data_IF_553105230975
#
_entry.id   IF_553105230975
#
_cell.length_a   1.000
_cell.length_b   1.000
_cell.length_c   1.000
_cell.angle_alpha   90.00
_cell.angle_beta   90.00
_cell.angle_gamma   90.00
#
_symmetry.space_group_name_H-M   'P 1'
#
loop_
_entity.id
_entity.type
_entity.pdbx_description
1 polymer ?
#
# COMPACT_ATOMS: atom_id res chain seq x y z
N UNK A 1 -20.57 -64.29 46.74
CA UNK A 1 -21.34 -62.77 46.28
C UNK A 1 -21.17 -62.27 45.14
N UNK A 2 -22.33 -62.93 44.11
CA UNK A 2 -21.44 -62.21 43.01
C UNK A 2 -22.11 -60.75 42.49
N UNK A 3 -21.47 -60.32 42.37
CA UNK A 3 -21.66 -58.19 41.87
C UNK A 3 -22.49 -58.87 40.29
N UNK A 4 -23.40 -57.45 40.76
CA UNK A 4 -24.60 -57.63 39.85
C UNK A 4 -23.90 -56.83 38.18
N UNK A 5 -24.46 -57.39 37.13
CA UNK A 5 -24.12 -56.77 36.07
C UNK A 5 -24.27 -55.20 35.46
N UNK A 6 -24.39 -54.80 36.36
CA UNK A 6 -24.83 -53.24 36.49
C UNK A 6 -23.64 -52.71 37.27
N UNK A 7 -22.80 -53.32 37.76
CA UNK A 7 -21.59 -52.76 38.23
C UNK A 7 -20.30 -52.61 37.68
N UNK A 8 -20.25 -53.90 36.91
CA UNK A 8 -19.64 -54.74 35.67
C UNK A 8 -19.51 -53.25 34.62
N UNK A 9 -20.66 -52.41 34.13
CA UNK A 9 -20.80 -51.35 33.29
C UNK A 9 -20.12 -50.43 33.51
N UNK A 10 -20.59 -49.96 34.71
CA UNK A 10 -19.73 -48.83 35.15
C UNK A 10 -18.47 -48.70 35.81
N UNK A 11 -17.51 -49.80 35.58
CA UNK A 11 -16.28 -49.77 35.92
C UNK A 11 -15.35 -50.17 34.30
N UNK A 12 -15.82 -50.67 33.83
CA UNK A 12 -15.75 -50.60 32.17
C UNK A 12 -16.17 -49.07 31.48
N UNK A 13 -16.88 -48.32 31.76
CA UNK A 13 -16.91 -46.72 31.43
C UNK A 13 -15.87 -45.93 32.32
N UNK A 14 -15.16 -46.69 33.34
CA UNK A 14 -14.32 -45.30 34.31
C UNK A 14 -12.83 -45.77 33.03
N UNK A 15 -12.31 -46.49 32.46
CA UNK A 15 -11.24 -47.37 32.35
C UNK A 15 -10.87 -46.37 30.47
N UNK A 16 -12.21 -46.19 29.90
CA UNK A 16 -12.11 -45.83 28.49
C UNK A 16 -11.96 -43.72 28.78
N UNK A 17 -12.05 -43.25 29.46
CA UNK A 17 -11.67 -41.97 29.71
C UNK A 17 -10.77 -40.93 30.30
N UNK A 18 -9.70 -42.14 29.84
CA UNK A 18 -8.57 -41.18 29.85
C UNK A 18 -6.97 -41.23 28.47
N UNK A 19 -7.77 -40.96 27.84
CA UNK A 19 -7.08 -40.86 26.30
C UNK A 19 -7.19 -39.44 25.65
N UNK A 20 -8.31 -38.48 26.14
CA UNK A 20 -8.27 -37.68 25.41
C UNK A 20 -7.01 -36.99 26.01
N UNK A 21 -5.88 -36.74 24.74
CA UNK A 21 -5.00 -35.47 24.84
C UNK A 21 -5.48 -34.23 24.08
N UNK A 22 -6.52 -33.71 25.57
CA UNK A 22 -7.40 -32.15 25.14
C UNK A 22 -5.79 -31.43 24.93
N UNK A 23 -5.63 -31.51 23.62
CA UNK A 23 -4.83 -30.12 22.47
C UNK A 23 -6.25 -29.21 23.26
N UNK A 24 -5.37 -28.18 24.60
CA UNK A 24 -6.38 -27.40 24.98
C UNK A 24 -6.43 -26.39 23.66
N UNK A 25 -7.18 -25.75 23.36
CA UNK A 25 -7.47 -24.78 22.13
C UNK A 25 -6.08 -23.63 21.64
N UNK A 26 -5.15 -24.48 20.86
CA UNK A 26 -4.41 -24.17 20.55
C UNK A 26 -4.80 -22.50 20.50
N UNK A 27 -4.03 -21.93 21.14
CA UNK A 27 -3.88 -20.29 21.55
C UNK A 27 -3.71 -19.28 20.03
N UNK A 28 -5.43 -19.56 19.27
CA UNK A 28 -5.15 -18.99 17.97
C UNK A 28 -4.96 -17.23 18.58
N UNK A 29 -3.88 -17.21 18.92
CA UNK A 29 -3.99 -15.18 18.81
C UNK A 29 -4.54 -15.07 17.37
N UNK A 30 -5.57 -14.15 17.14
CA UNK A 30 -6.07 -13.93 15.98
C UNK A 30 -5.37 -13.03 15.38
N UNK A 31 -4.74 -12.18 16.05
CA UNK A 31 -3.55 -11.65 15.42
C UNK A 31 -2.50 -12.04 14.97
N UNK A 32 -1.59 -12.99 15.65
CA UNK A 32 -0.31 -13.22 15.21
C UNK A 32 -0.07 -14.59 14.63
N UNK A 33 0.48 -14.52 12.77
CA UNK A 33 0.56 -15.55 12.21
C UNK A 33 2.28 -16.41 12.98
N UNK A 34 1.79 -18.09 12.69
CA UNK A 34 2.92 -18.71 13.67
C UNK A 34 4.02 -18.71 12.62
N UNK A 35 5.40 -19.69 13.31
CA UNK A 35 6.33 -19.63 12.35
C UNK A 35 6.49 -20.52 11.00
N UNK A 36 7.01 -19.78 9.39
CA UNK A 36 7.31 -21.01 8.60
C UNK A 36 7.52 -22.33 9.34
N UNK A 37 7.11 -23.09 8.52
CA UNK A 37 7.40 -24.61 8.81
C UNK A 37 8.68 -25.22 9.06
N UNK A 38 9.86 -24.84 8.60
CA UNK A 38 11.39 -25.05 8.54
C UNK A 38 11.84 -23.65 8.99
N UNK A 39 12.54 -23.51 10.16
CA UNK A 39 13.22 -22.32 10.09
C UNK A 39 14.87 -22.73 11.32
N UNK A 40 16.00 -22.27 11.05
CA UNK A 40 17.14 -22.82 12.15
C UNK A 40 16.71 -22.14 12.93
N UNK A 41 17.15 -22.64 14.01
CA UNK A 41 16.91 -22.88 15.53
C UNK A 41 16.99 -21.40 16.44
N UNK A 42 18.11 -20.63 15.18
CA UNK A 42 18.12 -18.71 15.55
C UNK A 42 17.08 -17.83 14.87
N UNK A 43 17.05 -18.76 13.71
CA UNK A 43 15.44 -17.11 13.76
C UNK A 43 14.43 -18.19 13.94
N UNK A 44 14.19 -19.06 14.31
CA UNK A 44 12.68 -19.67 15.12
C UNK A 44 12.48 -18.79 16.13
N UNK A 45 13.67 -18.67 17.15
CA UNK A 45 13.87 -18.13 18.17
C UNK A 45 13.82 -16.40 18.17
N UNK A 46 14.46 -15.82 17.12
CA UNK A 46 14.01 -14.54 16.50
C UNK A 46 13.25 -14.00 16.26
N UNK A 47 12.24 -14.89 15.69
CA UNK A 47 10.24 -14.82 14.77
C UNK A 47 9.65 -15.10 16.68
N UNK A 48 10.10 -16.01 17.69
CA UNK A 48 9.06 -16.02 18.74
C UNK A 48 9.68 -15.14 19.36
N UNK A 49 10.60 -14.08 19.52
CA UNK A 49 11.36 -13.16 20.27
C UNK A 49 10.52 -11.89 19.79
N UNK A 50 10.30 -11.79 18.80
CA UNK A 50 9.58 -10.82 18.15
C UNK A 50 8.11 -10.82 18.30
N UNK A 51 7.27 -11.77 18.19
CA UNK A 51 6.22 -12.01 18.44
C UNK A 51 5.66 -11.80 19.95
N UNK A 52 6.50 -12.21 20.87
CA UNK A 52 6.78 -11.81 22.40
C UNK A 52 6.57 -10.91 22.84
N UNK A 53 7.51 -9.89 22.49
CA UNK A 53 7.68 -8.34 22.27
C UNK A 53 6.35 -7.50 21.91
N UNK A 54 5.92 -7.91 20.95
CA UNK A 54 4.68 -6.95 19.95
C UNK A 54 3.28 -7.56 21.32
N UNK A 55 3.56 -8.68 22.03
CA UNK A 55 2.49 -9.43 23.18
C UNK A 55 2.48 -8.27 24.30
N UNK A 56 3.61 -8.08 24.72
CA UNK A 56 4.17 -7.60 25.60
C UNK A 56 4.21 -5.69 25.51
N UNK A 57 3.74 -5.14 24.41
CA UNK A 57 3.74 -4.20 23.97
C UNK A 57 4.62 -3.57 23.79
N UNK A 58 5.85 -3.76 23.48
CA UNK A 58 7.27 -3.52 23.07
C UNK A 58 6.82 -3.83 21.67
N UNK A 59 6.34 -2.47 20.75
CA UNK A 59 5.97 -2.42 19.97
C UNK A 59 7.25 -2.46 18.83
N UNK A 60 7.85 -1.15 19.68
CA UNK A 60 9.47 -1.00 18.95
C UNK A 60 10.16 -2.14 18.67
N UNK A 61 10.70 -2.96 19.80
CA UNK A 61 11.37 -3.69 19.85
C UNK A 61 11.13 -4.83 18.68
N UNK A 62 9.61 -5.17 18.54
CA UNK A 62 9.01 -6.12 17.93
C UNK A 62 9.71 -5.19 16.20
N UNK A 63 9.19 -4.78 16.03
CA UNK A 63 9.69 -3.88 14.54
C UNK A 63 10.99 -4.58 14.08
N UNK A 64 12.12 -4.02 15.22
CA UNK A 64 13.33 -4.36 14.98
C UNK A 64 14.07 -5.39 14.29
N UNK A 65 13.04 -6.70 15.54
CA UNK A 65 13.62 -8.26 15.76
C UNK A 65 12.50 -8.46 13.99
N UNK A 66 11.67 -8.19 13.86
CA UNK A 66 10.86 -8.40 12.09
C UNK A 66 11.88 -8.11 11.24
N UNK A 67 12.40 -7.03 11.76
CA UNK A 67 13.28 -6.62 10.29
C UNK A 67 14.33 -7.31 10.05
N UNK A 68 14.90 -7.31 11.27
CA UNK A 68 16.19 -8.67 11.61
C UNK A 68 15.98 -9.97 11.21
N UNK A 69 14.75 -10.37 11.23
CA UNK A 69 14.46 -11.22 10.69
C UNK A 69 14.33 -11.88 9.12
N UNK A 70 13.81 -10.72 8.57
CA UNK A 70 13.68 -10.54 6.99
C UNK A 70 14.83 -10.40 6.34
N UNK A 71 15.72 -9.60 7.45
CA UNK A 71 17.11 -9.58 6.74
C UNK A 71 17.54 -11.26 5.96
N UNK A 72 17.43 -11.98 6.93
CA UNK A 72 17.48 -13.61 6.67
C UNK A 72 16.47 -14.41 5.91
N UNK A 73 15.26 -13.69 5.79
CA UNK A 73 14.04 -14.65 5.18
C UNK A 73 13.56 -13.67 4.37
N UNK A 74 13.96 -13.20 3.56
CA UNK A 74 13.38 -12.14 2.40
C UNK A 74 11.55 -12.21 1.90
N UNK A 75 11.42 -13.59 1.78
CA UNK A 75 10.05 -14.25 1.37
C UNK A 75 9.42 -14.68 2.50
N UNK A 76 9.81 -14.52 3.76
CA UNK A 76 8.48 -14.83 4.67
C UNK A 76 7.00 -13.58 4.77
N UNK A 77 6.38 -14.17 3.99
CA UNK A 77 4.85 -13.48 4.26
C UNK A 77 4.58 -13.52 5.70
N UNK A 78 4.50 -14.79 6.02
CA UNK A 78 4.33 -14.47 7.54
C UNK A 78 4.71 -13.23 8.40
N UNK A 79 6.28 -13.12 8.58
CA UNK A 79 7.08 -12.12 8.84
C UNK A 79 6.55 -10.37 8.86
N UNK A 80 6.61 -10.39 6.76
CA UNK A 80 5.77 -9.12 6.86
C UNK A 80 4.62 -8.62 7.09
N UNK A 81 3.63 -9.94 6.95
CA UNK A 81 2.30 -9.95 8.14
C UNK A 81 2.28 -9.42 9.69
N UNK A 82 3.26 -9.76 9.93
CA UNK A 82 3.53 -10.02 11.42
C UNK A 82 4.21 -8.35 11.95
N UNK A 83 5.36 -7.96 11.15
CA UNK A 83 5.65 -6.98 10.53
C UNK A 83 5.15 -5.36 10.82
N UNK A 84 3.69 -6.02 9.45
CA UNK A 84 2.58 -4.87 9.51
C UNK A 84 1.62 -4.60 10.20
N UNK A 85 1.45 -5.57 11.36
CA UNK A 85 0.30 -5.74 12.73
C UNK A 85 1.50 -4.80 13.71
N UNK A 86 2.98 -5.05 13.45
CA UNK A 86 3.24 -4.13 14.56
C UNK A 86 3.60 -3.23 14.66
N UNK A 87 3.81 -2.27 12.68
CA UNK A 87 3.95 -1.01 12.43
C UNK A 87 2.20 -0.41 12.64
N UNK A 88 1.57 -1.37 12.59
CA UNK A 88 0.00 -0.88 12.47
C UNK A 88 -0.28 -0.46 14.10
N UNK A 89 -0.18 -1.16 14.99
CA UNK A 89 -0.23 -1.13 16.28
C UNK A 89 0.65 -0.02 16.41
N UNK A 90 1.32 0.47 16.01
CA UNK A 90 2.86 1.58 16.44
C UNK A 90 2.14 3.03 15.47
N UNK A 91 0.95 3.34 15.46
CA UNK A 91 0.44 4.24 14.61
C UNK A 91 1.47 4.44 13.16
N UNK A 92 1.96 3.50 12.70
CA UNK A 92 2.56 3.49 11.25
C UNK A 92 2.20 2.82 10.36
N UNK A 93 1.11 3.70 10.23
CA UNK A 93 -0.10 2.94 8.86
C UNK A 93 0.78 3.07 7.80
N UNK A 94 0.99 4.07 7.05
CA UNK A 94 1.74 3.67 5.83
C UNK A 94 2.78 2.41 5.42
N UNK A 95 3.89 2.40 5.90
CA UNK A 95 4.70 1.31 6.79
C UNK A 95 3.87 0.08 6.88
N UNK A 96 2.65 0.56 7.34
CA UNK A 96 1.99 -0.71 7.84
C UNK A 96 1.34 -1.75 7.03
N UNK A 97 0.76 -0.49 5.89
CA UNK A 97 0.00 -1.03 4.48
C UNK A 97 0.94 -1.74 3.24
N UNK A 98 2.08 -1.16 3.48
CA UNK A 98 3.21 -1.72 2.77
C UNK A 98 4.14 -2.71 2.71
N UNK A 99 3.94 -3.17 4.41
CA UNK A 99 4.22 -4.37 4.78
C UNK A 99 3.37 -5.52 4.69
N UNK A 100 1.77 -4.98 4.62
CA UNK A 100 1.00 -5.85 4.42
C UNK A 100 0.87 -6.22 2.62
N UNK A 101 0.55 -5.39 2.10
CA UNK A 101 0.75 -5.31 -0.01
C UNK A 101 2.07 -6.36 -0.20
N UNK A 102 3.35 -6.43 0.46
CA UNK A 102 4.16 -7.05 0.09
C UNK A 102 4.06 -8.56 0.92
N UNK A 103 3.31 -8.77 1.85
CA UNK A 103 2.91 -9.99 1.99
C UNK A 103 1.81 -10.52 1.20
N UNK A 104 0.98 -9.87 0.67
CA UNK A 104 0.37 -10.09 -0.04
C UNK A 104 0.66 -10.79 -1.35
N UNK A 105 1.67 -9.63 -2.07
CA UNK A 105 2.21 -10.47 -2.93
C UNK A 105 3.34 -11.76 -2.80
N UNK A 106 3.42 -12.26 -1.92
CA UNK A 106 4.48 -13.47 -1.90
C UNK A 106 3.08 -14.06 -1.36
N UNK A 107 1.71 -14.26 -0.66
CA UNK A 107 1.15 -15.40 -0.64
C UNK A 107 -0.25 -14.47 -0.95
N UNK A 108 -0.80 -14.54 -2.39
CA UNK A 108 -1.65 -14.24 -2.78
C UNK A 108 -3.54 -14.36 -2.08
N UNK A 109 -3.71 -15.79 -1.56
CA UNK A 109 -4.74 -16.39 -0.84
C UNK A 109 -4.79 -16.51 0.49
N UNK A 110 -4.12 -15.90 0.91
CA UNK A 110 -4.11 -15.77 2.31
C UNK A 110 -5.43 -14.62 3.43
N UNK A 111 -6.03 -15.30 4.03
CA UNK A 111 -7.61 -14.50 3.89
C UNK A 111 -6.88 -13.13 5.35
N UNK A 112 -6.03 -14.03 5.89
CA UNK A 112 -6.10 -13.23 7.24
C UNK A 112 -4.71 -11.58 6.69
N UNK A 113 -4.19 -12.05 5.60
CA UNK A 113 -3.50 -10.62 5.57
C UNK A 113 -4.03 -9.81 4.29
N UNK A 114 -4.96 -10.54 3.50
CA UNK A 114 -5.90 -9.82 3.07
C UNK A 114 -7.37 -9.28 3.82
N UNK A 115 -7.51 -9.26 5.05
CA UNK A 115 -8.17 -8.84 5.92
C UNK A 115 -7.25 -7.60 6.68
N UNK A 116 -6.54 -7.68 7.29
CA UNK A 116 -5.35 -6.97 7.88
C UNK A 116 -5.01 -5.52 6.50
N UNK A 117 -4.88 -6.03 5.51
CA UNK A 117 -4.56 -5.09 4.47
C UNK A 117 -6.09 -4.32 4.39
N UNK A 118 -6.99 -4.72 4.19
CA UNK A 118 -8.58 -4.28 4.20
C UNK A 118 -8.38 -3.30 4.69
N UNK A 119 -8.41 -3.95 6.36
CA UNK A 119 -8.39 -2.68 7.51
C UNK A 119 -7.71 -1.82 7.60
N UNK A 120 -6.47 -1.47 7.37
CA UNK A 120 -5.51 -0.85 7.34
C UNK A 120 -5.90 0.06 5.91
N UNK A 121 -6.39 -0.13 5.11
CA UNK A 121 -7.07 0.96 4.00
C UNK A 121 -7.63 1.63 3.74
N UNK A 122 -8.68 0.80 4.51
CA UNK A 122 -9.77 1.39 5.36
C UNK A 122 -9.71 2.75 6.23
N UNK A 123 -9.33 2.42 7.44
CA UNK A 123 -8.52 3.20 8.04
C UNK A 123 -7.89 4.36 7.55
N UNK A 124 -7.11 4.20 6.53
CA UNK A 124 -6.34 4.69 5.90
C UNK A 124 -7.02 6.26 5.03
N UNK A 125 -7.83 5.64 4.39
CA UNK A 125 -8.66 6.14 3.48
C UNK A 125 -10.00 7.31 4.53
N UNK A 126 -10.41 6.71 6.01
CA UNK A 126 -11.37 7.55 6.51
C UNK A 126 -10.68 8.95 6.91
N UNK A 127 -9.27 8.24 7.29
CA UNK A 127 -7.98 9.64 7.68
C UNK A 127 -7.81 10.53 6.58
N UNK A 128 -7.93 10.54 5.57
CA UNK A 128 -7.91 11.34 4.57
C UNK A 128 -9.04 11.87 4.00
N UNK A 129 -10.30 10.96 4.24
CA UNK A 129 -11.54 11.55 4.01
C UNK A 129 -11.67 12.66 4.97
N UNK A 130 -11.62 12.75 6.19
CA UNK A 130 -11.73 13.58 7.38
C UNK A 130 -10.71 14.79 7.10
N UNK A 131 -9.20 14.77 6.61
CA UNK A 131 -8.64 15.68 5.88
C UNK A 131 -9.26 16.29 4.64
N UNK A 132 -10.46 16.25 4.29
CA UNK A 132 -10.50 16.55 2.91
C UNK A 132 -9.35 16.29 1.60
N UNK A 133 -8.71 15.19 1.67
CA UNK A 133 -7.79 14.68 0.82
C UNK A 133 -8.54 13.37 0.22
N UNK A 134 -9.89 13.64 -0.69
CA UNK A 134 -10.65 12.57 -0.76
C UNK A 134 -10.29 12.10 -2.02
N UNK A 135 -9.65 12.34 -2.70
CA UNK A 135 -8.90 11.90 -4.19
C UNK A 135 -8.51 10.48 -3.62
N UNK A 136 -7.47 10.93 -2.78
CA UNK A 136 -6.14 9.80 -2.13
C UNK A 136 -6.91 8.80 -1.45
N UNK A 137 -8.18 9.46 -0.89
CA UNK A 137 -9.19 8.10 -0.07
C UNK A 137 -9.68 7.57 -0.92
N UNK A 138 -10.32 7.74 -1.90
CA UNK A 138 -10.87 6.97 -3.47
C UNK A 138 -9.64 6.00 -3.89
N UNK A 139 -8.08 6.52 -3.97
CA UNK A 139 -7.44 5.61 -4.67
C UNK A 139 -7.28 4.21 -3.67
N UNK A 140 -6.89 4.40 -2.20
CA UNK A 140 -7.24 3.46 -1.16
C UNK A 140 -8.63 2.34 -1.26
N UNK A 141 -9.79 3.02 -1.04
CA UNK A 141 -10.92 2.46 -1.31
C UNK A 141 -11.01 1.70 -2.57
N UNK A 142 -9.76 1.81 -3.92
CA UNK A 142 -10.65 1.08 -4.84
C UNK A 142 -9.07 0.13 -4.67
N UNK A 143 -8.31 0.38 -3.76
CA UNK A 143 -7.73 -0.96 -3.55
C UNK A 143 -8.43 -1.97 -2.58
N UNK A 144 -9.39 -1.58 -1.81
CA UNK A 144 -10.05 -2.40 -0.99
C UNK A 144 -11.22 -2.91 -2.06
N UNK A 145 -11.53 -2.11 -2.91
CA UNK A 145 -12.60 -3.11 -3.76
C UNK A 145 -12.43 -3.68 -4.21
N UNK A 146 -10.61 -4.01 -4.50
CA UNK A 146 -10.39 -5.22 -5.53
C UNK A 146 -10.04 -6.53 -4.54
N UNK A 147 -9.94 -5.92 -3.27
CA UNK A 147 -9.82 -7.38 -2.10
C UNK A 147 -10.54 -7.72 -1.32
N UNK A 148 -11.94 -7.72 -1.56
CA UNK A 148 -13.54 -7.20 -1.43
C UNK A 148 -14.25 -8.62 -2.46
N UNK A 149 -15.36 -9.38 -1.52
CA UNK A 149 -16.33 -9.91 -2.39
C UNK A 149 -17.34 -9.51 -2.87
N UNK A 150 -17.94 -9.93 -3.54
CA UNK A 150 -19.48 -9.05 -4.07
C UNK A 150 -20.06 -8.24 -3.62
N UNK A 151 -20.37 -8.73 -2.30
CA UNK A 151 -20.93 -8.50 -1.02
C UNK A 151 -20.63 -7.01 -0.66
N UNK A 152 -19.34 -6.85 -0.27
CA UNK A 152 -18.68 -6.17 0.21
C UNK A 152 -18.52 -5.02 -0.70
N UNK A 153 -18.53 -5.45 -1.97
CA UNK A 153 -17.98 -4.45 -3.45
C UNK A 153 -18.98 -3.02 -3.49
N UNK A 154 -19.86 -3.14 -3.35
CA UNK A 154 -20.99 -2.63 -3.68
C UNK A 154 -21.17 -1.63 -2.40
N UNK A 155 -20.70 -1.81 -1.00
CA UNK A 155 -20.41 -0.73 0.10
C UNK A 155 -19.44 -0.04 -0.13
N UNK A 156 -18.59 -0.59 -0.57
CA UNK A 156 -17.27 0.33 -0.94
C UNK A 156 -17.33 1.20 -2.18
N UNK A 157 -18.43 0.95 -3.16
CA UNK A 157 -18.60 1.83 -4.61
C UNK A 157 -19.09 2.46 -4.16
N UNK A 158 -20.21 2.62 -2.96
CA UNK A 158 -21.12 4.04 -2.36
C UNK A 158 -20.04 4.70 -1.90
N UNK A 159 -19.22 4.24 -1.26
CA UNK A 159 -17.83 4.93 -0.24
C UNK A 159 -17.63 6.01 -1.37
N UNK A 160 -17.10 5.37 -2.56
CA UNK A 160 -16.27 6.42 -3.73
C UNK A 160 -17.08 7.12 -4.02
N UNK A 161 -18.32 6.82 -4.18
CA UNK A 161 -19.45 7.67 -5.05
C UNK A 161 -19.77 9.24 -3.97
N UNK A 162 -19.56 8.92 -2.94
CA UNK A 162 -19.66 9.96 -1.83
C UNK A 162 -18.46 10.83 -2.00
N UNK A 163 -17.12 9.93 -1.76
CA UNK A 163 -16.18 11.08 -1.81
C UNK A 163 -16.29 11.29 -3.02
N UNK A 164 -16.74 11.46 -4.63
CA UNK A 164 -17.04 11.71 -5.78
C UNK A 164 -17.36 12.94 -5.60
N UNK A 165 -19.04 12.97 -5.29
CA UNK A 165 -19.75 14.02 -4.96
C UNK A 165 -18.96 15.34 -3.66
N UNK A 166 -18.48 14.81 -2.83
CA UNK A 166 -17.82 15.87 -1.90
C UNK A 166 -17.00 16.48 -2.71
N UNK A 167 -15.85 16.21 -3.85
CA UNK A 167 -15.02 16.75 -4.36
C UNK A 167 -15.86 17.21 -5.43
N UNK A 168 -16.97 16.63 -6.36
CA UNK A 168 -17.79 17.81 -7.00
C UNK A 168 -18.17 18.97 -6.28
N UNK A 169 -18.88 18.66 -5.31
CA UNK A 169 -19.65 20.00 -4.43
C UNK A 169 -18.07 21.32 -4.35
N UNK A 170 -16.94 20.76 -3.62
CA UNK A 170 -15.73 21.69 -4.04
C UNK A 170 -15.28 22.16 -5.65
N UNK A 171 -15.87 21.55 -7.04
CA UNK A 171 -15.97 21.81 -7.99
C UNK A 171 -16.34 22.98 -8.53
N UNK A 172 -18.09 23.29 -7.92
CA UNK A 172 -19.04 23.89 -7.49
C UNK A 172 -18.21 25.19 -7.29
N UNK A 173 -18.05 24.90 -6.43
CA UNK A 173 -17.39 26.22 -5.31
C UNK A 173 -16.06 26.91 -5.90
N UNK A 174 -15.40 26.60 -6.68
CA UNK A 174 -14.23 27.11 -7.57
C UNK A 174 -14.67 27.58 -8.72
N UNK A 175 -15.88 26.81 -9.27
CA UNK A 175 -16.55 27.26 -10.88
C UNK A 175 -15.76 28.00 -11.74
N UNK A 176 -14.86 27.25 -12.00
CA UNK A 176 -13.70 27.09 -13.49
C UNK A 176 -13.90 26.29 -14.49
N UNK A 177 -14.32 26.52 -15.62
CA UNK A 177 -13.79 25.75 -16.78
C UNK A 177 -12.67 23.97 -16.55
N UNK A 178 -11.86 24.65 -16.29
CA UNK A 178 -10.44 23.97 -15.92
C UNK A 178 -10.86 23.29 -14.64
N UNK A 179 -11.65 23.30 -13.13
CA UNK A 179 -12.07 22.30 -12.30
C UNK A 179 -12.79 21.18 -12.68
N UNK A 180 -13.73 22.04 -14.05
CA UNK A 180 -14.92 20.68 -14.23
C UNK A 180 -14.22 19.64 -15.26
N UNK A 181 -13.68 20.22 -16.38
CA UNK A 181 -12.49 19.50 -16.87
C UNK A 181 -11.46 18.66 -16.14
N UNK A 182 -11.33 18.84 -15.30
CA UNK A 182 -10.77 17.85 -14.35
C UNK A 182 -11.14 16.58 -13.24
N UNK A 183 -12.48 17.22 -12.94
CA UNK A 183 -13.00 15.95 -12.32
C UNK A 183 -13.62 15.44 -13.43
N UNK A 184 -14.42 15.59 -14.76
CA UNK A 184 -14.38 14.62 -15.68
C UNK A 184 -13.56 13.98 -16.50
N UNK A 185 -12.23 14.27 -16.58
CA UNK A 185 -11.34 13.48 -16.56
C UNK A 185 -10.84 12.67 -15.72
N UNK A 186 -11.07 12.68 -14.24
CA UNK A 186 -10.82 11.51 -13.30
C UNK A 186 -12.24 10.64 -13.12
N UNK A 187 -12.77 11.51 -13.19
CA UNK A 187 -14.62 10.28 -12.73
C UNK A 187 -16.17 10.75 -13.84
N UNK A 188 -15.12 10.58 -15.16
CA UNK A 188 -16.33 10.75 -16.56
C UNK A 188 -17.97 9.61 -15.90
N UNK A 189 -17.76 8.86 -15.14
CA UNK A 189 -19.06 8.08 -15.28
C UNK A 189 -19.70 8.27 -14.02
N UNK A 190 -19.62 9.33 -13.12
CA UNK A 190 -19.80 9.42 -11.84
C UNK A 190 -21.59 9.35 -11.90
N UNK A 191 -22.31 9.08 -11.35
CA UNK A 191 -23.84 8.95 -11.91
C UNK A 191 -24.84 10.06 -11.56
N UNK A 192 -24.31 10.82 -10.69
CA UNK A 192 -24.87 12.19 -10.27
C UNK A 192 -24.02 13.62 -10.77
N UNK A 193 -23.11 13.50 -11.02
CA UNK A 193 -22.62 14.69 -11.41
C UNK A 193 -21.90 14.89 -12.69
N UNK A 194 -21.90 13.83 -13.36
CA UNK A 194 -20.88 14.14 -14.72
C UNK A 194 -21.60 15.20 -15.91
N UNK A 195 -23.23 15.21 -15.88
CA UNK A 195 -23.72 15.35 -16.75
C UNK A 195 -24.07 17.05 -16.54
N UNK A 196 -23.69 16.70 -15.00
CA UNK A 196 -23.98 18.86 -14.96
C UNK A 196 -22.72 19.42 -15.08
N UNK A 197 -21.33 18.92 -15.17
CA UNK A 197 -20.22 18.97 -15.27
C UNK A 197 -20.08 19.53 -16.44
N UNK A 198 -20.26 18.81 -17.54
CA UNK A 198 -20.53 18.37 -19.06
C UNK A 198 -21.26 19.93 -19.56
N UNK A 199 -22.51 19.77 -18.63
CA UNK A 199 -23.38 21.16 -19.20
C UNK A 199 -22.76 21.93 -18.69
N UNK A 200 -21.83 22.66 -17.69
CA UNK A 200 -21.31 23.51 -16.90
C UNK A 200 -20.36 23.92 -17.98
N UNK A 201 -19.62 22.96 -18.07
CA UNK A 201 -18.72 22.85 -19.15
C UNK A 201 -18.63 23.91 -20.26
N UNK A 202 -20.47 23.38 -21.35
CA UNK A 202 -20.33 23.91 -22.14
C UNK A 202 -20.90 25.29 -22.29
N UNK A 203 -21.34 25.87 -21.08
CA UNK A 203 -21.55 26.97 -20.44
C UNK A 203 -20.59 28.31 -20.18
N UNK A 204 -19.46 27.59 -19.80
CA UNK A 204 -18.20 28.02 -19.51
C UNK A 204 -16.96 28.85 -20.66
N UNK A 205 -17.21 27.62 -21.51
CA UNK A 205 -16.72 27.42 -22.76
C UNK A 205 -16.99 28.74 -23.22
N UNK A 206 -16.00 30.01 -23.83
CA UNK A 206 -16.24 30.94 -24.50
C UNK A 206 -16.83 30.38 -25.88
N UNK A 207 -18.38 31.10 -26.44
CA UNK A 207 -18.64 30.90 -27.12
C UNK A 207 -17.78 31.03 -28.67
N UNK A 208 -17.37 30.42 -29.38
CA UNK A 208 -16.64 31.17 -30.69
C UNK A 208 -17.64 31.31 -31.31
N UNK A 209 -17.77 32.69 -31.31
CA UNK A 209 -19.06 33.30 -32.29
C UNK A 209 -18.95 33.21 -33.94
N UNK A 210 -19.74 33.07 -34.51
CA UNK A 210 -19.70 32.67 -35.50
C UNK A 210 -19.95 33.35 -36.80
N UNK A 211 -18.69 35.05 -36.59
CA UNK A 211 -18.58 36.09 -36.91
C UNK A 211 -16.89 36.32 -37.45
N UNK A 212 -16.13 35.63 -37.95
CA UNK A 212 -15.30 35.62 -38.99
C UNK A 212 -15.07 34.90 -39.70
N UNK A 213 -15.86 34.50 -40.66
CA UNK A 213 -15.09 33.50 -42.01
C UNK A 213 -17.02 33.61 -42.75
N UNK A 214 -17.70 34.71 -43.39
CA UNK A 214 -18.29 34.08 -44.77
C UNK A 214 -16.93 34.30 -45.59
N UNK A 215 -16.97 33.45 -45.96
CA UNK A 215 -16.24 33.50 -47.37
C UNK A 215 -16.39 34.74 -48.61
N UNK A 216 -15.18 35.08 -48.79
CA UNK A 216 -15.94 36.24 -49.75
C UNK A 216 -15.77 35.47 -51.01
N UNK A 217 -17.21 35.51 -51.27
CA UNK A 217 -17.89 35.43 -52.81
C UNK A 217 -16.99 35.91 -53.89
N UNK A 218 -15.79 35.35 -54.03
CA UNK A 218 -15.15 35.43 -55.32
C UNK A 218 -16.52 35.33 -56.54
N UNK A 219 -16.68 36.76 -56.99
CA UNK A 219 -17.68 36.24 -58.40
C UNK A 219 -16.91 35.40 -59.35
N UNK A 220 -17.89 34.14 -59.21
CA UNK A 220 -17.99 33.58 -60.37
C UNK A 220 -18.28 33.83 -61.47
N UNK A 221 -18.18 34.16 -62.75
CA UNK A 221 -18.63 34.64 -63.67
C UNK A 221 -20.14 33.33 -64.09
N UNK A 222 -21.15 33.83 -64.02
CA UNK A 222 -22.58 32.74 -64.51
C UNK A 222 -22.35 32.31 -65.70
N UNK A 223 -22.15 31.10 -66.49
CA UNK A 223 -22.88 30.64 -67.77
C UNK A 223 -24.53 30.84 -67.55
N UNK A 224 -25.30 30.87 -68.66
CA UNK A 224 -26.46 30.91 -68.82
C UNK A 224 -27.28 29.15 -68.56
N UNK A 225 -28.46 29.41 -68.93
CA UNK A 225 -29.06 28.29 -68.54
C UNK A 225 -29.47 27.11 -69.66
N UNK A 226 -29.17 25.95 -69.39
CA UNK A 226 -29.01 25.02 -70.15
C UNK A 226 -30.03 24.01 -69.59
N UNK A 227 -31.78 24.20 -70.00
CA UNK A 227 -32.47 23.29 -70.15
C UNK A 227 -32.78 21.95 -69.04
N UNK A 228 -34.04 21.96 -68.68
CA UNK A 228 -34.80 20.86 -67.80
C UNK A 228 -34.90 20.04 -69.24
N UNK A 229 -34.28 18.42 -68.43
CA UNK A 229 -34.54 17.21 -68.90
C UNK A 229 -35.30 16.42 -67.81
N UNK A 230 -36.32 16.53 -68.03
CA UNK A 230 -37.48 15.79 -66.99
C UNK A 230 -37.39 13.90 -67.59
N UNK A 231 -36.88 13.26 -66.80
CA UNK A 231 -36.84 11.69 -66.51
C UNK A 231 -37.46 11.09 -65.58
N UNK A 232 -38.53 10.31 -65.45
CA UNK A 232 -39.50 9.77 -63.91
C UNK A 232 -39.05 8.77 -63.19
N UNK A 233 -39.59 8.82 -62.02
CA UNK A 233 -40.23 8.01 -61.19
C UNK A 233 -40.91 7.02 -61.77
N UNK A 234 -39.83 5.26 -61.47
CA UNK A 234 -40.79 4.23 -60.85
C UNK A 234 -39.66 3.56 -61.20
N UNK A 235 -39.46 1.93 -60.05
CA UNK A 235 -39.98 1.03 -60.12
C UNK A 235 -39.14 0.57 -58.82
N UNK A 236 -39.90 -0.56 -58.20
CA UNK A 236 -39.21 -1.59 -57.32
C UNK A 236 -38.34 -1.72 -56.20
N UNK A 237 -38.60 -1.46 -54.98
CA UNK A 237 -38.41 -2.73 -53.65
C UNK A 237 -38.10 -3.76 -54.08
N UNK A 238 -36.99 -4.33 -53.81
CA UNK A 238 -36.42 -5.38 -53.76
C UNK A 238 -35.22 -5.66 -52.48
N UNK A 239 -35.90 -5.82 -51.13
CA UNK A 239 -34.71 -6.27 -50.13
C UNK A 239 -33.48 -7.12 -50.13
N UNK A 240 -32.60 -7.20 -50.20
CA UNK A 240 -31.49 -8.16 -50.14
C UNK A 240 -31.70 -9.31 -49.09
N UNK A 241 -31.19 -10.24 -49.67
CA UNK A 241 -31.91 -11.55 -48.43
C UNK A 241 -30.59 -11.44 -47.39
N UNK A 242 -30.20 -11.35 -46.03
CA UNK A 242 -29.47 -11.59 -45.23
C UNK A 242 -29.08 -13.03 -44.90
N UNK A 243 -27.76 -13.02 -45.02
CA UNK A 243 -26.73 -14.09 -44.65
C UNK A 243 -27.09 -14.78 -43.59
N UNK A 244 -27.67 -16.33 -43.19
CA UNK A 244 -27.67 -16.98 -42.58
C UNK A 244 -26.28 -17.21 -41.71
N UNK A 245 -26.70 -17.22 -40.58
CA UNK A 245 -25.19 -17.45 -39.37
C UNK A 245 -25.15 -18.83 -39.22
N UNK A 246 -24.04 -19.62 -39.01
CA UNK A 246 -24.20 -21.23 -38.71
C UNK A 246 -24.33 -21.49 -37.20
N UNK A 247 -25.02 -22.70 -37.49
CA UNK A 247 -25.50 -23.49 -35.97
C UNK A 247 -24.10 -23.92 -35.51
N UNK A 248 -23.96 -23.89 -33.64
CA UNK A 248 -22.85 -24.16 -33.19
C UNK A 248 -23.19 -25.73 -32.87
N UNK A 249 -22.25 -26.35 -32.39
CA UNK A 249 -23.14 -27.92 -32.38
C UNK A 249 -23.50 -28.26 -31.04
N UNK A 250 -24.23 -29.30 -30.38
CA UNK A 250 -24.57 -29.31 -29.02
C UNK A 250 -23.42 -29.43 -28.53
N UNK A 251 -23.40 -29.01 -27.17
CA UNK A 251 -22.89 -29.38 -25.81
C UNK A 251 -23.12 -30.66 -25.15
N UNK A 252 -22.12 -31.54 -25.37
CA UNK A 252 -22.71 -32.89 -24.43
C UNK A 252 -22.79 -32.94 -22.91
N UNK A 253 -23.22 -33.12 -21.91
CA UNK A 253 -23.23 -33.23 -20.66
C UNK A 253 -22.35 -34.65 -20.53
N UNK A 254 -21.41 -34.42 -19.65
CA UNK A 254 -20.66 -35.40 -19.26
C UNK A 254 -20.63 -35.28 -17.61
N UNK A 255 -22.38 -36.17 -17.36
CA UNK A 255 -21.96 -36.84 -16.01
C UNK A 255 -20.89 -38.03 -15.58
N UNK A 256 -20.04 -37.78 -14.67
CA UNK A 256 -19.39 -38.66 -14.20
C UNK A 256 -19.71 -38.83 -12.69
N UNK A 257 -20.52 -40.31 -12.26
CA UNK A 257 -20.81 -40.63 -11.40
C UNK A 257 -19.47 -41.71 -10.52
N UNK A 258 -19.37 -40.77 -9.13
CA UNK A 258 -18.90 -41.87 -8.00
C UNK A 258 -18.01 -43.43 -8.53
N UNK A 259 -16.61 -43.20 -7.68
CA UNK A 259 -16.77 -44.65 -7.35
C UNK A 259 -15.83 -44.31 -5.85
N UNK A 260 -16.61 -45.15 -5.24
CA UNK A 260 -15.72 -45.17 -3.69
C UNK A 260 -14.79 -46.67 -3.94
N UNK A 261 -13.42 -46.60 -3.39
CA UNK A 261 -12.82 -47.49 -2.88
C UNK A 261 -12.20 -46.89 -1.52
N UNK A 262 -12.74 -47.89 -0.12
CA UNK A 262 -12.34 -48.19 0.64
C UNK A 262 -11.17 -49.12 0.72
N UNK A 263 -10.13 -49.12 1.16
CA UNK A 263 -9.31 -50.12 2.15
C UNK A 263 -8.04 -49.44 3.21
N UNK A 264 -8.38 -49.55 4.34
CA UNK A 264 -6.76 -50.02 5.18
C UNK A 264 -7.26 -51.44 5.53
N UNK A 265 -6.27 -51.79 6.44
CA UNK A 265 -5.31 -51.69 7.37
C UNK A 265 -4.18 -52.30 6.78
N UNK A 266 -2.95 -52.33 8.22
CA UNK A 266 -2.08 -53.37 8.49
C UNK A 266 -0.14 -52.46 7.58
N UNK A 267 0.82 -52.53 8.22
CA UNK A 267 0.98 -53.23 9.63
C UNK A 267 1.85 -52.13 10.37
N UNK A 268 2.89 -53.13 11.90
CA UNK A 268 3.27 -52.11 12.86
C UNK A 268 4.59 -52.20 12.09
N UNK A 269 5.36 -50.96 12.52
CA UNK A 269 6.95 -51.07 13.14
C UNK A 269 7.00 -49.99 14.33
N UNK A 270 7.82 -50.68 15.49
CA UNK A 270 8.08 -50.15 16.41
C UNK A 270 9.68 -49.89 16.02
N UNK A 271 9.70 -48.77 17.01
CA UNK A 271 11.42 -47.94 16.79
C UNK A 271 10.99 -47.77 18.67
N UNK A 272 12.24 -48.08 19.09
CA UNK A 272 12.19 -47.87 20.49
C UNK A 272 13.58 -46.37 20.53
N UNK A 273 12.61 -45.82 21.59
CA UNK A 273 14.00 -44.56 22.41
C UNK A 273 15.08 -45.23 22.39
N UNK A 274 15.85 -44.97 22.16
CA UNK A 274 17.13 -44.47 22.99
C UNK A 274 17.37 -43.35 23.77
N UNK A 275 16.84 -43.22 25.49
CA UNK A 275 17.39 -42.95 26.53
C UNK A 275 18.65 -42.16 26.27
N UNK A 276 19.36 -41.35 26.23
CA UNK A 276 20.75 -40.22 26.23
C UNK A 276 20.13 -39.11 27.25
N UNK A 277 20.98 -39.35 27.63
CA UNK A 277 21.23 -38.33 29.53
C UNK A 277 21.56 -36.72 28.58
N UNK A 278 21.20 -36.32 29.94
CA UNK A 278 21.35 -35.08 29.85
C UNK A 278 23.25 -34.67 30.14
N UNK A 279 23.35 -34.05 29.07
CA UNK A 279 25.06 -33.21 28.98
C UNK A 279 24.75 -31.86 29.51
N UNK A 280 24.86 -31.02 30.70
CA UNK A 280 25.25 -30.37 31.11
C UNK A 280 26.40 -29.43 30.19
N UNK A 281 26.36 -28.51 29.27
CA UNK A 281 27.29 -27.65 28.59
C UNK A 281 28.51 -26.83 29.93
N UNK A 282 29.32 -26.59 29.71
CA UNK A 282 30.46 -26.08 30.66
C UNK A 282 29.89 -24.69 30.11
N UNK A 283 30.05 -23.92 31.19
CA UNK A 283 29.61 -22.56 31.30
C UNK A 283 31.42 -21.57 30.69
N UNK A 284 30.61 -20.51 29.59
CA UNK A 284 31.93 -19.91 28.70
C UNK A 284 33.18 -18.48 29.49
N UNK A 285 34.39 -19.28 29.62
CA UNK A 285 35.25 -18.66 30.22
C UNK A 285 34.85 -16.98 30.59
N UNK A 286 34.80 -16.28 31.72
CA UNK A 286 35.46 -14.92 31.71
C UNK A 286 36.65 -14.47 31.35
N UNK A 287 36.22 -13.20 29.84
CA UNK A 287 37.29 -12.75 29.17
C UNK A 287 37.34 -11.35 29.83
N UNK A 288 38.62 -11.06 30.75
CA UNK A 288 39.04 -9.78 31.39
C UNK A 288 39.03 -8.79 29.98
N UNK A 289 38.76 -7.42 30.40
CA UNK A 289 38.63 -6.29 29.91
C UNK A 289 39.90 -6.00 29.06
N UNK A 290 40.52 -5.64 28.13
CA UNK A 290 41.42 -5.33 27.41
C UNK A 290 41.66 -3.61 27.68
N UNK A 291 42.56 -3.17 28.77
CA UNK A 291 43.17 -1.56 28.55
C UNK A 291 43.31 -1.07 27.43
N UNK A 292 42.34 0.26 27.43
CA UNK A 292 42.68 1.24 26.39
C UNK A 292 43.82 1.97 26.68
N UNK A 293 44.65 1.77 25.52
CA UNK A 293 46.28 2.66 25.37
C UNK A 293 45.62 3.25 24.32
N UNK A 294 45.80 4.62 24.62
CA UNK A 294 46.12 6.04 23.00
C UNK A 294 47.14 5.45 22.41
N UNK A 295 47.16 5.62 21.15
CA UNK A 295 48.32 5.96 20.33
C UNK A 295 48.47 7.60 20.58
N UNK A 296 49.75 7.43 20.53
CA UNK A 296 50.55 8.78 20.55
C UNK A 296 50.70 8.88 18.96
N UNK A 297 50.65 10.18 18.15
CA UNK A 297 50.74 10.98 17.23
C UNK A 297 52.44 10.37 16.68
N UNK A 298 53.35 9.82 15.78
CA UNK A 298 54.40 10.32 15.34
C UNK A 298 53.75 11.50 14.07
N UNK A 299 54.88 11.84 13.57
CA UNK A 299 54.81 13.12 12.23
C UNK A 299 54.95 11.95 10.86
N UNK A 300 54.41 12.43 9.78
CA UNK A 300 54.22 12.57 8.61
C UNK A 300 55.29 12.51 8.04
N UNK A 301 56.12 12.29 7.44
CA UNK A 301 57.58 12.67 6.76
C UNK A 301 56.77 12.37 4.91
N UNK A 302 56.87 13.38 4.38
CA UNK A 302 56.17 13.88 2.82
C UNK A 302 57.31 13.79 2.25
N UNK A 303 57.41 12.69 1.25
CA UNK A 303 58.37 12.18 0.26
C UNK A 303 57.74 13.33 -0.95
N UNK A 304 59.21 13.84 -1.94
CA UNK A 304 58.56 15.30 -2.61
C UNK A 304 58.66 13.84 -4.34
N UNK A 305 58.02 14.24 -5.54
CA UNK A 305 58.29 13.37 -6.58
C UNK A 305 57.05 12.27 -6.99
N UNK A 306 55.78 12.38 -7.24
CA UNK A 306 55.28 12.15 -8.43
C UNK A 306 54.13 13.31 -9.19
N UNK A 307 54.97 13.92 -9.80
CA UNK A 307 53.64 13.98 -10.88
C UNK A 307 53.13 13.05 -11.58
N UNK A 308 51.95 13.02 -11.52
CA UNK A 308 50.93 12.66 -12.93
C UNK A 308 49.35 13.07 -12.61
N UNK A 309 49.19 14.03 -13.52
CA UNK A 309 48.34 14.07 -14.45
C UNK A 309 47.30 15.32 -12.90
N UNK A 310 47.01 15.92 -12.74
CA UNK A 310 45.81 17.04 -11.98
C UNK A 310 45.11 17.35 -13.85
N UNK A 311 43.56 16.42 -13.59
CA UNK A 311 42.83 17.12 -14.04
C UNK A 311 42.30 18.45 -13.47
N UNK A 312 42.12 19.25 -14.14
CA UNK A 312 41.82 20.77 -14.12
C UNK A 312 40.27 20.53 -12.78
N UNK A 313 40.21 21.37 -11.23
CA UNK A 313 39.62 21.38 -10.63
C UNK A 313 38.53 22.06 -10.73
N UNK A 314 37.18 21.02 -11.03
CA UNK A 314 36.08 21.70 -11.50
C UNK A 314 35.75 23.38 -10.48
N UNK A 315 35.37 24.26 -10.62
CA UNK A 315 35.10 25.62 -9.89
C UNK A 315 34.33 25.41 -8.81
N UNK A 316 34.45 25.40 -7.31
CA UNK A 316 34.10 25.12 -6.52
C UNK A 316 32.24 25.81 -6.64
N UNK A 317 31.58 24.74 -6.23
CA UNK A 317 29.85 24.24 -6.45
C UNK A 317 29.84 25.04 -5.09
N UNK A 318 28.93 26.75 -5.60
CA UNK A 318 28.80 27.37 -4.15
C UNK A 318 27.51 27.24 -4.05
N UNK A 319 27.83 26.73 -2.56
CA UNK A 319 26.80 25.99 -1.59
C UNK A 319 25.69 27.26 -1.33
N UNK A 320 24.25 26.62 -1.91
CA UNK A 320 23.19 27.68 -2.42
C UNK A 320 23.03 28.54 -0.91
N UNK A 321 23.67 29.54 -0.89
CA UNK A 321 23.32 30.53 0.39
C UNK A 321 21.78 30.55 0.72
N UNK A 322 21.59 30.44 1.50
CA UNK A 322 19.64 30.75 2.26
C UNK A 322 19.47 32.42 2.08
N UNK A 323 17.83 32.51 1.04
CA UNK A 323 17.74 33.70 0.47
C UNK A 323 16.90 34.01 1.78
N UNK A 324 16.06 33.20 2.40
CA UNK A 324 14.98 33.59 3.13
C UNK A 324 14.54 33.17 4.70
N UNK A 325 13.76 33.48 5.56
CA UNK A 325 13.54 32.70 6.47
C UNK A 325 12.38 31.91 6.64
N UNK A 326 11.77 31.23 7.16
CA UNK A 326 10.56 30.47 7.86
C UNK A 326 10.33 30.35 9.14
N UNK A 327 9.24 30.96 9.76
CA UNK A 327 8.76 30.52 10.98
C UNK A 327 7.31 29.18 10.73
N UNK A 328 7.72 28.50 11.99
CA UNK A 328 6.97 27.46 11.85
C UNK A 328 5.44 27.91 12.71
N UNK A 329 4.68 27.97 11.82
CA UNK A 329 2.85 28.10 12.57
C UNK A 329 2.31 27.18 12.96
N UNK A 330 2.53 25.92 12.99
CA UNK A 330 1.78 24.86 13.82
C UNK A 330 0.75 25.05 14.71
N UNK A 331 -0.39 24.59 15.15
CA UNK A 331 -1.48 24.33 16.14
C UNK A 331 -0.84 23.82 17.23
N UNK A 332 -0.79 22.86 17.19
CA UNK A 332 -0.39 21.95 18.45
C UNK A 332 0.63 20.49 18.43
N UNK A 333 1.49 20.60 17.48
CA UNK A 333 2.20 20.29 17.43
C UNK A 333 3.76 20.07 16.13
N UNK A 334 4.50 19.25 16.52
CA UNK A 334 5.71 19.93 15.80
C UNK A 334 6.07 20.20 14.32
N UNK A 335 6.49 20.63 13.56
CA UNK A 335 6.23 20.15 11.95
C UNK A 335 7.36 19.46 11.76
N UNK A 336 6.69 17.97 11.03
CA UNK A 336 7.71 17.20 10.41
C UNK A 336 8.59 17.54 8.87
N UNK A 337 9.79 17.77 8.94
CA UNK A 337 10.51 17.87 7.97
C UNK A 337 10.84 16.36 7.30
N UNK A 338 10.86 16.83 5.75
CA UNK A 338 10.79 15.17 4.93
C UNK A 338 11.84 15.06 4.26
N UNK A 339 12.21 14.44 3.38
CA UNK A 339 13.12 13.87 2.77
C UNK A 339 13.36 14.54 1.02
N UNK A 340 11.83 14.56 0.99
CA UNK A 340 11.52 14.80 -0.31
C UNK A 340 10.45 16.52 -0.35
N UNK A 341 9.73 16.86 -1.22
CA UNK A 341 8.92 17.52 -1.48
C UNK A 341 7.90 17.24 -1.26
N UNK A 342 7.11 16.03 -0.85
CA UNK A 342 6.00 15.39 -1.28
C UNK A 342 5.73 14.49 0.60
N UNK A 343 4.51 14.56 0.44
CA UNK A 343 3.68 13.89 1.89
C UNK A 343 4.02 12.37 2.32
N UNK A 344 4.47 11.15 1.50
CA UNK A 344 4.78 10.19 1.18
C UNK A 344 6.31 9.83 1.52
N UNK A 345 7.05 10.84 1.70
CA UNK A 345 8.01 11.08 1.75
C UNK A 345 8.69 10.96 2.97
N UNK A 346 9.65 10.43 3.35
CA UNK A 346 10.26 9.78 4.86
C UNK A 346 10.40 11.05 5.83
N UNK A 347 10.18 10.64 7.00
CA UNK A 347 10.29 12.22 8.05
C UNK A 347 11.88 12.03 8.56
N UNK A 348 12.39 13.00 8.24
CA UNK A 348 14.11 13.06 8.66
C UNK A 348 14.12 13.89 10.09
N UNK A 349 13.25 14.93 10.36
CA UNK A 349 13.19 15.06 11.49
C UNK A 349 11.80 16.30 11.97
N UNK A 350 12.31 16.86 13.20
CA UNK A 350 10.74 17.44 13.61
C UNK A 350 10.91 18.80 14.20
N UNK A 351 10.20 19.78 14.05
CA UNK A 351 10.49 21.45 14.42
C UNK A 351 9.69 21.72 15.11
N UNK A 352 10.17 22.27 16.19
CA UNK A 352 9.08 23.11 16.87
C UNK A 352 7.92 24.15 16.65
N UNK A 353 7.03 24.34 16.96
CA UNK A 353 6.32 25.42 16.57
C UNK A 353 7.08 27.04 17.24
N UNK A 354 7.32 28.06 16.47
CA UNK A 354 7.59 29.26 16.39
C UNK A 354 9.36 29.56 16.42
N UNK A 355 9.91 27.99 15.75
CA UNK A 355 11.28 27.98 15.51
C UNK A 355 11.12 29.07 14.28
N UNK A 356 12.40 29.39 13.93
CA UNK A 356 12.36 29.90 12.31
C UNK A 356 13.72 28.89 11.97
N UNK A 357 13.53 29.14 10.46
CA UNK A 357 14.69 28.12 10.02
C UNK A 357 14.94 28.80 8.19
N UNK A 358 16.45 28.52 7.95
CA UNK A 358 16.78 28.84 6.83
C UNK A 358 16.32 28.32 5.64
N UNK A 359 15.98 29.01 4.53
CA UNK A 359 14.94 28.38 3.33
C UNK A 359 15.86 28.38 2.03
N UNK A 360 16.05 27.38 1.41
CA UNK A 360 17.21 27.90 0.61
C UNK A 360 16.34 27.42 -1.31
N UNK A 361 15.60 26.43 -1.05
CA UNK A 361 14.20 26.52 -2.02
C UNK A 361 13.28 26.34 -1.74
N UNK A 362 12.35 26.71 -2.91
CA UNK A 362 10.76 26.41 -3.10
C UNK A 362 10.00 25.46 -4.22
N UNK A 363 9.50 24.08 -3.68
CA UNK A 363 8.80 23.81 -5.10
C UNK A 363 7.76 23.47 -4.72
N UNK A 364 6.69 24.00 -5.60
CA UNK A 364 5.23 23.25 -4.98
C UNK A 364 4.69 23.28 -3.93
N UNK A 365 4.80 24.26 -3.24
CA UNK A 365 4.38 24.17 -1.72
C UNK A 365 5.04 23.82 -0.79
N UNK A 366 6.55 23.78 -0.92
CA UNK A 366 7.48 23.43 0.07
C UNK A 366 8.61 24.33 0.01
N UNK A 367 9.10 24.27 1.42
CA UNK A 367 9.93 24.28 1.84
C UNK A 367 11.29 23.57 1.54
N UNK A 368 12.28 24.00 1.21
CA UNK A 368 14.02 23.16 1.44
C UNK A 368 14.08 24.32 2.40
N UNK A 369 14.34 23.40 3.88
CA UNK A 369 15.46 24.01 5.03
C UNK A 369 16.13 23.41 5.25
N UNK A 370 16.92 24.04 6.00
CA UNK A 370 18.64 23.41 7.19
C UNK A 370 17.59 22.75 8.22
N UNK A 371 17.74 22.21 8.94
CA UNK A 371 17.01 21.46 10.21
C UNK A 371 17.97 21.54 11.37
N UNK A 372 19.42 20.92 10.97
CA UNK A 372 20.59 20.57 11.77
C UNK A 372 21.85 21.27 10.63
N UNK A 373 23.16 21.56 11.34
CA UNK A 373 24.15 21.63 10.40
C UNK A 373 24.69 20.57 9.56
N UNK A 374 24.64 21.12 8.36
CA UNK A 374 24.99 20.20 7.24
C UNK A 374 23.68 19.41 6.53
N UNK A 375 22.64 19.18 7.41
CA UNK A 375 21.22 18.65 6.95
C UNK A 375 19.91 19.86 6.61
N UNK A 376 19.73 19.24 5.46
CA UNK A 376 18.62 19.67 4.41
C UNK A 376 17.54 18.75 4.27
N UNK A 377 16.24 19.56 4.54
CA UNK A 377 14.92 18.89 4.61
C UNK A 377 13.53 19.24 4.00
N UNK A 378 12.30 18.62 3.92
CA UNK A 378 11.40 20.21 2.98
C UNK A 378 10.61 19.86 4.36
N UNK A 379 10.07 21.20 4.24
CA UNK A 379 8.42 21.68 5.01
C UNK A 379 7.94 22.29 4.19
N UNK A 380 6.61 21.55 5.16
CA UNK A 380 5.00 22.53 3.83
C UNK A 380 5.18 23.98 4.50
N UNK A 381 5.17 24.67 3.01
CA UNK A 381 3.99 26.37 3.47
C UNK A 381 3.20 26.05 4.00
N UNK A 382 2.08 25.49 4.01
CA UNK A 382 0.76 25.09 4.40
C UNK A 382 1.16 25.69 6.01
N UNK A 383 2.19 25.13 6.53
CA UNK A 383 2.44 25.32 8.49
C UNK A 383 3.56 26.01 8.42
N UNK A 384 3.77 27.22 7.31
CA UNK A 384 5.35 27.60 7.69
C UNK A 384 4.56 29.31 7.25
N UNK A 385 5.61 30.40 7.76
CA UNK A 385 5.35 31.46 7.15
C UNK A 385 6.94 32.22 7.21
N UNK A 386 6.93 33.02 5.58
CA UNK A 386 8.25 33.84 5.18
C UNK A 386 8.31 35.16 6.25
N UNK A 387 9.43 34.94 6.76
CA UNK A 387 9.78 35.98 7.92
C UNK A 387 11.06 37.17 6.85
N UNK A 388 10.91 37.97 7.35
CA UNK A 388 12.09 38.79 6.34
C UNK A 388 13.13 38.84 7.76
#
# INVERSE_FOLDING_TARGET
MFLTPLLRVLLVIFLLGAGGCATGPVPVNPYFEMPPERLPKAELALYNRALEQLKNNQVENSIDLWNRFLQNNPRSFRAYNNLGMALYSNDQLVPAIKAFETALALEPFDGKIKGNLKRALKFQATILRENRDYGVAIEHLEKVKKLTDLAEKEKVALEIETLQDLIYEQVKQVNTLEAYEEFLGKYPDNPKNSDEARRLIAQLRPQESPLAEFPEMQSEMLPEPAQRTTEPMQEAFVPEPMQSVPTLPPVRKESIEIVAETKQPDEEAEIQEPVMREEVPPEPPVMEKPKMTEPLAEPVVVDPDMEMKREKPAPPVQEPVPTKRARITTKNAPLRVRAKPDILSPIVAQIPKNRIVPVYQEVKGWFQIEYQEGKKGWISKKYSRLVN
#
